data_IF_369921020294
#
_entry.id   IF_369921020294
#
_cell.length_a   1.000
_cell.length_b   1.000
_cell.length_c   1.000
_cell.angle_alpha   90.00
_cell.angle_beta   90.00
_cell.angle_gamma   90.00
#
_symmetry.space_group_name_H-M   'P 1'
#
loop_
_entity.id
_entity.type
_entity.pdbx_description
1 polymer ?
#
# COMPACT_ATOMS: atom_id res chain seq x y z
N UNK A 1 -10.64 19.76 -0.79
CA UNK A 1 -12.44 19.91 -0.87
C UNK A 1 -13.56 20.50 -0.36
N UNK A 2 -12.63 21.23 0.68
CA UNK A 2 -13.24 22.45 1.18
C UNK A 2 -14.47 21.61 2.08
N UNK A 3 -14.14 20.35 2.50
CA UNK A 3 -15.04 19.39 3.41
C UNK A 3 -14.37 18.84 4.40
N UNK A 4 -15.19 18.88 5.77
CA UNK A 4 -14.59 18.46 6.98
C UNK A 4 -14.09 16.84 6.52
N UNK A 5 -13.18 16.19 7.22
CA UNK A 5 -12.84 14.85 7.13
C UNK A 5 -13.82 14.14 7.45
N UNK A 6 -14.70 14.41 8.65
CA UNK A 6 -15.78 13.62 9.40
C UNK A 6 -17.20 13.50 8.23
N UNK A 7 -17.16 13.93 7.09
CA UNK A 7 -18.05 14.05 6.12
C UNK A 7 -17.87 13.32 5.19
N UNK A 8 -17.02 12.90 4.84
CA UNK A 8 -16.18 12.28 3.28
C UNK A 8 -15.88 10.97 3.74
N UNK A 9 -15.72 10.17 2.64
CA UNK A 9 -14.89 9.26 2.48
C UNK A 9 -14.35 8.76 1.61
N UNK A 10 -12.97 7.96 2.04
CA UNK A 10 -11.35 7.77 1.12
C UNK A 10 -11.34 6.58 1.17
N UNK A 11 -10.53 5.84 -0.12
CA UNK A 11 -9.51 5.24 -0.12
C UNK A 11 -8.63 5.58 -0.22
N UNK A 12 -7.92 5.33 0.92
CA UNK A 12 -5.76 5.69 1.20
C UNK A 12 -5.52 4.54 0.67
N UNK A 13 -4.53 4.24 -0.54
CA UNK A 13 -3.12 3.26 -0.86
C UNK A 13 -2.27 3.91 -0.54
N UNK A 14 -1.15 3.72 0.70
CA UNK A 14 0.05 4.13 0.74
C UNK A 14 0.65 3.11 0.37
N UNK A 15 1.57 3.57 -0.19
CA UNK A 15 2.79 3.18 -1.39
C UNK A 15 3.60 3.15 -1.12
N UNK A 16 4.55 2.44 -0.30
CA UNK A 16 5.97 2.23 0.32
C UNK A 16 6.82 1.15 -0.12
N UNK A 17 7.41 1.10 1.38
CA UNK A 17 8.34 0.24 1.73
C UNK A 17 7.01 -1.33 1.96
N UNK A 18 6.21 -1.22 3.15
CA UNK A 18 5.09 -1.48 2.58
C UNK A 18 3.65 -0.99 2.15
N UNK A 19 2.83 -1.78 1.56
CA UNK A 19 1.71 -1.24 0.76
C UNK A 19 0.78 -1.69 1.83
N UNK A 20 -0.37 -0.50 2.35
CA UNK A 20 -1.63 -0.59 2.77
C UNK A 20 -2.49 0.29 2.01
N UNK A 21 -3.66 -0.23 2.10
CA UNK A 21 -5.37 0.07 1.53
C UNK A 21 -6.16 0.16 2.27
N UNK A 22 -6.71 1.44 3.16
CA UNK A 22 -7.67 1.85 3.91
C UNK A 22 -8.87 2.18 3.57
N UNK A 23 -9.99 1.86 3.81
CA UNK A 23 -10.92 2.84 3.82
C UNK A 23 -11.26 3.81 5.01
N UNK A 24 -12.04 5.35 4.81
CA UNK A 24 -11.91 5.81 5.74
C UNK A 24 -13.45 5.98 5.42
N UNK A 25 -13.99 5.69 6.43
CA UNK A 25 -16.00 6.06 6.26
C UNK A 25 -15.71 7.28 7.32
N UNK A 26 -16.66 8.25 6.96
CA UNK A 26 -16.71 10.13 7.93
C UNK A 26 -15.97 9.56 9.00
N UNK A 27 -14.27 10.20 8.66
CA UNK A 27 -13.44 10.09 9.43
C UNK A 27 -12.58 9.31 10.07
N UNK A 28 -12.98 7.91 10.16
CA UNK A 28 -12.27 6.73 10.58
C UNK A 28 -11.78 5.81 9.56
N UNK A 29 -10.77 5.42 9.68
CA UNK A 29 -10.41 3.77 9.06
C UNK A 29 -11.28 2.95 9.81
N UNK A 30 -11.82 2.33 8.96
CA UNK A 30 -12.94 0.98 9.20
C UNK A 30 -12.21 -0.58 8.87
N UNK A 31 -11.54 -0.72 8.07
CA UNK A 31 -10.93 -1.69 8.03
C UNK A 31 -8.98 -1.37 7.43
N UNK A 32 -8.55 -2.19 7.05
CA UNK A 32 -7.29 -2.26 6.48
C UNK A 32 -6.64 -3.65 5.75
N UNK A 33 -6.52 -3.11 4.69
CA UNK A 33 -5.16 -3.86 3.95
C UNK A 33 -3.63 -3.72 4.23
N UNK A 34 -3.15 -4.90 4.37
CA UNK A 34 -1.80 -4.65 5.35
C UNK A 34 -0.31 -5.59 4.21
N UNK A 35 0.19 -5.30 3.37
CA UNK A 35 1.55 -6.51 2.75
C UNK A 35 2.37 -7.44 3.87
N UNK A 36 1.91 -6.32 5.29
CA UNK A 36 2.91 -7.72 6.17
C UNK A 36 1.86 -8.66 6.47
N UNK A 37 0.46 -8.92 6.99
CA UNK A 37 -0.40 -9.77 6.88
C UNK A 37 -1.09 -10.42 5.90
N UNK A 38 -1.93 -9.11 5.25
CA UNK A 38 -2.46 -9.37 3.94
C UNK A 38 -2.47 -8.47 3.01
N UNK A 39 -2.75 -9.25 1.64
CA UNK A 39 -3.63 -7.72 0.46
C UNK A 39 -2.23 -7.51 -0.35
N UNK A 40 -2.13 -6.66 -1.28
CA UNK A 40 -0.75 -6.56 -2.32
C UNK A 40 0.73 -6.79 -1.69
N UNK A 41 1.42 -7.48 -2.29
CA UNK A 41 3.29 -7.37 -1.87
C UNK A 41 3.68 -5.87 -2.10
N UNK A 42 4.60 -5.87 -1.65
CA UNK A 42 5.65 -4.54 -1.72
C UNK A 42 7.05 -4.86 -2.47
N UNK A 43 7.95 -3.75 -2.08
CA UNK A 43 9.32 -4.15 -2.38
C UNK A 43 9.79 -5.00 -1.75
N UNK A 44 9.97 -5.46 -0.87
CA UNK A 44 10.37 -6.99 0.13
C UNK A 44 9.52 -7.24 1.07
N UNK A 45 8.02 -7.12 0.89
CA UNK A 45 7.01 -8.29 1.23
C UNK A 45 6.30 -8.87 1.08
N UNK A 46 6.20 -10.43 0.89
CA UNK A 46 5.34 -10.93 -0.07
C UNK A 46 3.64 -10.81 -0.13
N UNK A 47 3.10 -10.01 1.15
CA UNK A 47 1.79 -9.77 0.78
C UNK A 47 1.02 -10.86 1.23
N UNK A 48 0.05 -10.98 0.41
CA UNK A 48 -0.78 -12.73 0.90
C UNK A 48 -0.23 -13.28 0.08
N UNK A 49 -0.02 -14.43 0.61
CA UNK A 49 0.50 -15.87 0.27
C UNK A 49 -0.93 -17.36 0.30
N UNK A 50 -0.87 -18.19 -0.52
CA UNK A 50 -1.38 -19.33 -0.73
C UNK A 50 -0.90 -20.16 1.07
N UNK A 51 -2.32 -19.94 1.64
CA UNK A 51 -1.70 -20.58 3.50
C UNK A 51 -1.25 -21.87 3.05
N UNK A 52 -2.05 -23.33 2.01
CA UNK A 52 -1.82 -24.36 1.94
C UNK A 52 -0.23 -24.99 1.65
N UNK A 53 0.56 -23.67 0.75
CA UNK A 53 1.65 -23.51 0.39
C UNK A 53 2.81 -23.34 1.64
N UNK A 54 2.53 -22.28 1.86
CA UNK A 54 3.05 -21.50 3.47
C UNK A 54 3.22 -22.97 4.53
N UNK A 55 2.01 -23.32 4.78
CA UNK A 55 2.00 -24.82 5.51
C UNK A 55 3.10 -25.56 5.03
N UNK A 56 3.20 -25.80 3.78
CA UNK A 56 4.31 -27.22 3.33
C UNK A 56 5.58 -26.67 3.48
N UNK A 57 5.83 -25.19 3.05
CA UNK A 57 6.92 -24.67 3.14
C UNK A 57 7.71 -24.57 4.57
N UNK A 58 7.00 -24.16 6.12
CA UNK A 58 7.19 -24.70 7.41
C UNK A 58 7.52 -26.24 7.61
N UNK A 59 6.50 -27.46 7.20
CA UNK A 59 7.09 -28.48 7.53
C UNK A 59 7.76 -29.16 7.00
N UNK A 60 8.95 -28.54 5.52
CA UNK A 60 9.22 -29.42 4.63
C UNK A 60 10.45 -29.83 5.58
N UNK A 61 10.97 -29.52 6.65
CA UNK A 61 12.35 -29.45 7.33
C UNK A 61 13.65 -28.92 6.51
N UNK A 62 13.02 -28.13 5.82
CA UNK A 62 13.92 -27.08 4.83
C UNK A 62 14.61 -25.96 6.26
N UNK A 63 13.47 -25.42 6.24
CA UNK A 63 13.55 -23.79 6.82
C UNK A 63 13.02 -23.59 8.56
N UNK A 64 13.65 -22.61 8.92
CA UNK A 64 13.56 -22.34 10.51
C UNK A 64 12.22 -21.41 10.53
N UNK A 65 11.22 -21.02 11.18
CA UNK A 65 10.35 -20.13 11.35
C UNK A 65 10.87 -18.82 11.28
N UNK A 66 12.21 -18.37 11.64
CA UNK A 66 13.23 -17.36 11.25
C UNK A 66 13.39 -17.29 10.18
N UNK A 67 13.65 -18.22 9.10
CA UNK A 67 14.06 -18.07 7.87
C UNK A 67 12.68 -17.70 6.83
N UNK A 68 11.70 -18.43 7.79
CA UNK A 68 10.27 -18.23 6.72
C UNK A 68 9.90 -16.36 6.95
N UNK A 69 9.59 -16.30 8.18
CA UNK A 69 9.36 -14.73 8.52
C UNK A 69 10.27 -13.98 7.58
N UNK A 70 11.41 -14.28 7.25
CA UNK A 70 12.81 -12.98 6.90
C UNK A 70 12.49 -13.05 5.15
N UNK A 71 11.74 -14.67 4.84
CA UNK A 71 11.57 -15.05 3.33
C UNK A 71 10.02 -13.87 3.00
N UNK A 72 8.84 -13.87 3.90
CA UNK A 72 7.97 -12.75 4.07
C UNK A 72 7.83 -11.63 4.22
N UNK A 73 9.00 -11.17 5.12
CA UNK A 73 8.68 -9.91 5.92
C UNK A 73 10.34 -9.08 5.26
N UNK A 74 11.06 -9.35 4.28
CA UNK A 74 12.12 -8.68 4.48
C UNK A 74 13.33 -9.31 2.81
N UNK A 75 12.84 -10.06 2.48
CA UNK A 75 13.38 -11.09 1.18
C UNK A 75 12.21 -11.25 0.11
N UNK A 76 10.92 -10.64 0.17
CA UNK A 76 10.02 -10.92 -0.39
C UNK A 76 9.72 -9.95 -1.21
N UNK A 77 8.37 -10.04 -2.24
CA UNK A 77 7.80 -9.13 -2.82
C UNK A 77 8.81 -8.88 -4.00
N UNK A 78 9.09 -7.28 -4.57
CA UNK A 78 9.68 -7.16 -5.79
C UNK A 78 11.03 -7.96 -5.88
N UNK A 79 11.92 -7.77 -4.29
CA UNK A 79 12.87 -8.11 -4.37
C UNK A 79 13.41 -9.52 -4.74
N UNK A 80 12.58 -10.16 -4.07
CA UNK A 80 12.31 -11.85 -4.94
C UNK A 80 12.57 -11.70 -5.63
N UNK A 81 11.86 -11.48 -7.02
CA UNK A 81 11.64 -11.61 -8.08
C UNK A 81 13.25 -11.17 -8.98
N UNK A 82 13.01 -9.55 -8.35
CA UNK A 82 14.49 -9.04 -9.16
C UNK A 82 15.99 -8.58 -8.39
N UNK A 83 15.92 -8.97 -7.50
CA UNK A 83 16.94 -8.40 -6.66
C UNK A 83 17.23 -7.17 -5.74
N UNK A 84 16.26 -6.21 -6.06
CA UNK A 84 16.41 -4.86 -5.88
C UNK A 84 14.90 -4.26 -5.19
N UNK A 85 14.93 -3.73 -4.01
CA UNK A 85 14.30 -3.28 -3.44
C UNK A 85 13.66 -1.80 -4.05
N UNK A 86 14.72 -1.20 -5.15
CA UNK A 86 14.46 0.34 -5.52
C UNK A 86 13.45 0.12 -6.78
N UNK A 87 12.85 1.06 -6.35
CA UNK A 87 11.37 0.67 -7.74
C UNK A 87 11.93 1.75 -8.78
N UNK A 88 13.11 2.57 -8.54
CA UNK A 88 13.74 3.10 -9.83
C UNK A 88 14.35 2.41 -10.65
N UNK A 89 14.84 1.32 -9.99
CA UNK A 89 15.96 0.42 -10.64
C UNK A 89 15.19 -0.93 -10.79
N UNK A 90 14.08 -1.14 -10.78
CA UNK A 90 13.27 -1.95 -11.09
C UNK A 90 12.38 -1.64 -12.81
N UNK A 91 12.44 -0.17 -12.53
CA UNK A 91 11.91 0.76 -14.04
C UNK A 91 12.59 0.49 -14.97
N UNK A 92 14.56 1.14 -14.64
CA UNK A 92 15.47 1.08 -15.49
C UNK A 92 15.47 0.28 -16.21
N UNK A 93 15.40 -1.51 -15.44
CA UNK A 93 15.93 -2.91 -15.45
C UNK A 93 14.04 -3.30 -17.15
N UNK A 94 12.89 -2.35 -16.63
CA UNK A 94 11.44 -2.37 -17.27
C UNK A 94 11.98 -2.07 -18.69
N UNK A 95 12.43 -0.74 -18.17
CA UNK A 95 12.50 0.05 -19.86
C UNK A 95 13.64 -0.59 -20.85
N UNK A 96 14.63 -0.99 -19.81
CA UNK A 96 15.75 -1.78 -20.56
C UNK A 96 15.26 -3.02 -21.14
N UNK A 97 14.27 -3.59 -21.40
CA UNK A 97 13.34 -4.54 -21.83
C UNK A 97 13.49 -5.97 -21.03
N UNK A 98 13.19 -5.63 -19.84
CA UNK A 98 13.50 -6.69 -19.07
C UNK A 98 11.73 -7.48 -18.62
N UNK A 99 11.59 -8.05 -19.13
CA UNK A 99 9.82 -8.73 -19.63
C UNK A 99 9.45 -9.03 -17.82
N UNK A 100 10.87 -9.67 -17.15
CA UNK A 100 9.96 -9.97 -15.65
C UNK A 100 10.25 -8.44 -14.97
N UNK A 101 10.91 -7.99 -15.28
CA UNK A 101 10.61 -6.57 -14.60
C UNK A 101 9.35 -5.59 -15.00
N UNK A 102 8.81 -5.78 -15.91
CA UNK A 102 7.52 -5.24 -16.51
C UNK A 102 6.49 -5.88 -16.21
N UNK A 103 6.74 -7.60 -16.18
CA UNK A 103 5.49 -8.46 -15.43
C UNK A 103 5.20 -7.72 -13.42
N UNK A 104 6.51 -8.01 -12.94
CA UNK A 104 6.34 -7.91 -11.18
C UNK A 104 6.00 -6.17 -11.56
N UNK A 105 6.25 -5.01 -12.00
CA UNK A 105 5.84 -3.94 -11.48
C UNK A 105 4.25 -4.05 -12.16
N UNK A 106 3.84 -4.35 -12.68
CA UNK A 106 2.10 -4.78 -13.51
C UNK A 106 2.15 -5.20 -12.19
N UNK A 107 2.05 -6.67 -12.14
CA UNK A 107 1.54 -7.41 -10.60
C UNK A 107 1.37 -6.43 -10.04
N UNK A 108 2.34 -5.81 -9.15
CA UNK A 108 1.96 -4.88 -8.15
C UNK A 108 0.69 -4.11 -8.28
N UNK A 109 0.77 -2.88 -9.09
CA UNK A 109 -0.06 -2.43 -9.47
C UNK A 109 -1.63 -2.95 -9.49
N UNK A 110 -1.52 -4.52 -9.98
CA UNK A 110 -2.66 -4.93 -10.49
C UNK A 110 -2.97 -5.08 -8.72
N UNK A 111 -2.04 -5.88 -8.14
CA UNK A 111 -2.52 -5.93 -6.40
C UNK A 111 -3.38 -4.68 -5.89
N UNK A 112 -2.41 -3.95 -5.63
CA UNK A 112 -3.16 -2.46 -5.20
C UNK A 112 -4.45 -1.98 -5.57
N UNK A 113 -5.07 -2.28 -7.18
CA UNK A 113 -5.99 -1.88 -7.50
C UNK A 113 -7.08 -2.97 -6.97
N UNK A 114 -6.76 -3.84 -6.78
CA UNK A 114 -7.48 -5.13 -6.31
C UNK A 114 -7.91 -5.04 -4.72
N UNK A 115 -6.99 -4.64 -4.30
CA UNK A 115 -7.11 -3.47 -2.65
C UNK A 115 -8.01 -2.89 -2.20
N UNK A 116 -8.10 -1.58 -3.23
CA UNK A 116 -8.82 -0.68 -3.92
C UNK A 116 -10.39 -1.10 -3.68
N UNK A 117 -10.34 -2.39 -4.81
CA UNK A 117 -11.72 -2.43 -4.99
C UNK A 117 -12.34 -3.36 -4.04
N UNK A 118 -11.53 -4.40 -3.22
CA UNK A 118 -12.05 -4.61 -1.99
C UNK A 118 -12.47 -3.52 -0.90
N UNK A 119 -11.79 -2.67 -0.95
CA UNK A 119 -12.10 -0.99 -0.14
C UNK A 119 -13.48 -0.60 -0.28
N UNK A 120 -13.53 -0.61 -1.75
CA UNK A 120 -14.48 0.16 -2.13
C UNK A 120 -15.72 -0.78 -1.78
N UNK A 121 -15.69 -2.13 -1.53
CA UNK A 121 -16.79 -3.14 -1.47
C UNK A 121 -16.94 -2.14 0.33
N UNK A 122 -16.22 -2.39 0.78
CA UNK A 122 -16.03 -2.03 2.58
C UNK A 122 -16.85 -0.52 2.89
N UNK A 123 -17.08 0.13 1.35
CA UNK A 123 -17.25 1.20 1.14
C UNK A 123 -18.98 1.64 0.85
N UNK A 124 -19.39 -0.08 0.42
CA UNK A 124 -20.21 0.41 -0.03
C UNK A 124 -20.44 1.14 -1.68
N UNK A 125 -19.64 1.48 -2.25
CA UNK A 125 -19.30 1.99 -3.02
C UNK A 125 -19.58 3.67 -3.11
N UNK A 126 -19.75 4.53 -2.15
CA UNK A 126 -19.65 5.95 -1.47
C UNK A 126 -18.59 6.12 -0.88
N UNK A 127 -17.47 6.72 -2.15
CA UNK A 127 -16.27 7.21 -2.35
C UNK A 127 -15.99 8.20 -2.94
N UNK A 128 -15.84 9.02 -2.02
CA UNK A 128 -15.69 10.80 -2.38
C UNK A 128 -13.98 10.91 -3.16
N UNK A 129 -12.90 10.07 -3.24
CA UNK A 129 -12.02 10.03 -3.63
C UNK A 129 -10.98 8.79 -3.28
N UNK A 130 -10.25 8.19 -4.43
CA UNK A 130 -9.16 7.22 -4.40
C UNK A 130 -7.90 8.39 -3.99
N UNK A 131 -6.84 7.97 -3.01
CA UNK A 131 -5.85 8.67 -2.57
C UNK A 131 -4.61 7.85 -2.83
N UNK A 132 -3.74 7.99 -3.85
CA UNK A 132 -2.42 7.39 -3.54
C UNK A 132 -1.51 7.82 -3.17
N UNK A 133 -0.82 7.67 -2.22
CA UNK A 133 0.39 8.92 -1.52
C UNK A 133 1.65 7.31 -1.40
N UNK A 134 2.90 7.77 -0.73
CA UNK A 134 3.73 7.14 -0.39
C UNK A 134 5.01 7.06 -1.01
N UNK A 135 6.15 6.62 -0.44
CA UNK A 135 7.48 7.22 -1.90
C UNK A 135 7.17 6.32 -3.37
N UNK A 136 6.49 5.09 -3.67
CA UNK A 136 6.40 4.63 -4.69
C UNK A 136 4.98 5.76 -5.81
N UNK A 137 4.30 6.33 -5.05
CA UNK A 137 3.56 7.33 -5.68
C UNK A 137 4.07 8.29 -6.59
N UNK A 138 5.49 8.33 -6.59
CA UNK A 138 6.22 9.46 -7.37
C UNK A 138 6.66 8.46 -9.16
N UNK A 139 6.26 7.20 -9.04
CA UNK A 139 6.16 6.09 -10.32
C UNK A 139 5.21 6.30 -10.95
N UNK A 140 5.51 7.08 -12.31
CA UNK A 140 3.75 7.57 -13.04
C UNK A 140 3.59 5.94 -13.84
N UNK A 141 4.73 5.15 -14.06
CA UNK A 141 4.19 3.77 -14.45
C UNK A 141 3.19 3.50 -13.71
N UNK A 142 3.44 2.91 -12.41
CA UNK A 142 2.64 2.06 -11.13
C UNK A 142 1.44 2.74 -10.68
N UNK A 143 1.29 4.40 -10.49
CA UNK A 143 0.31 4.97 -10.82
C UNK A 143 -0.89 5.47 -12.08
N UNK A 144 0.03 5.09 -12.74
CA UNK A 144 -1.22 5.10 -14.40
C UNK A 144 -1.87 3.61 -14.21
N UNK A 145 -1.05 2.54 -14.10
CA UNK A 145 -1.24 1.44 -14.09
C UNK A 145 -2.51 1.11 -12.81
N UNK A 146 -2.35 1.88 -11.83
CA UNK A 146 -3.64 1.68 -10.96
C UNK A 146 -4.45 2.34 -11.18
N UNK A 147 -4.48 3.93 -11.74
CA UNK A 147 -5.68 4.59 -12.34
C UNK A 147 -6.09 4.40 -12.99
N UNK A 148 -5.52 3.20 -14.13
CA UNK A 148 -6.54 3.20 -15.37
C UNK A 148 -7.42 1.80 -15.07
N UNK A 149 -7.52 0.91 -13.67
CA UNK A 149 -8.07 0.02 -12.94
C UNK A 149 -9.00 0.46 -12.02
N UNK A 150 -8.96 1.62 -11.56
CA UNK A 150 -9.76 2.25 -10.19
C UNK A 150 -10.39 3.31 -10.09
N UNK A 151 -9.77 4.34 -11.60
CA UNK A 151 -10.54 5.33 -11.71
C UNK A 151 -12.31 5.57 -12.37
N UNK A 152 -12.68 4.29 -12.09
CA UNK A 152 -14.18 4.04 -12.61
C UNK A 152 -15.37 3.89 -11.12
N UNK A 153 -14.35 4.10 -10.23
CA UNK A 153 -15.26 4.01 -8.54
C UNK A 153 -15.06 4.91 -8.50
N UNK A 154 -14.13 6.11 -8.63
CA UNK A 154 -14.10 7.44 -7.83
C UNK A 154 -12.55 8.50 -8.32
N UNK A 155 -12.65 9.78 -8.38
CA UNK A 155 -11.57 10.77 -8.92
C UNK A 155 -10.19 9.75 -7.61
N UNK A 156 -9.17 9.46 -8.77
CA UNK A 156 -7.92 9.43 -7.99
C UNK A 156 -7.28 10.70 -7.78
N UNK A 157 -6.39 10.89 -6.20
CA UNK A 157 -5.91 11.73 -6.35
C UNK A 157 -4.26 11.25 -6.23
N UNK A 158 -3.21 11.79 -6.18
CA UNK A 158 -1.74 11.55 -6.22
C UNK A 158 -1.28 12.55 -5.53
N UNK A 159 -1.03 12.16 -4.23
CA UNK A 159 -0.44 12.73 -2.87
C UNK A 159 1.36 12.28 -2.49
N UNK A 160 2.30 12.22 -3.85
CA UNK A 160 3.57 11.58 -3.41
C UNK A 160 4.26 11.90 -1.95
N UNK A 161 4.64 11.02 -1.42
CA UNK A 161 5.57 10.67 -0.09
C UNK A 161 4.59 10.63 1.10
N UNK A 162 5.21 11.24 1.89
CA UNK A 162 4.83 10.92 3.41
C UNK A 162 4.31 12.19 4.43
N UNK A 163 5.43 13.39 4.43
CA UNK A 163 5.18 14.35 4.84
C UNK A 163 5.36 13.92 6.92
N UNK A 164 5.90 12.82 7.16
CA UNK A 164 6.02 12.22 8.64
C UNK A 164 6.02 13.13 9.73
N UNK A 165 7.45 14.02 9.55
CA UNK A 165 7.87 15.15 10.68
C UNK A 165 6.63 16.23 10.85
N UNK A 166 5.91 16.55 9.26
CA UNK A 166 5.03 18.04 9.38
C UNK A 166 3.69 17.51 9.82
N UNK A 167 3.76 15.73 9.44
CA UNK A 167 2.40 15.55 9.92
C UNK A 167 2.07 15.15 11.84
N UNK A 168 3.42 14.53 12.47
CA UNK A 168 3.60 14.96 13.68
C UNK A 168 3.84 16.23 14.22
N UNK A 169 4.43 16.95 14.35
CA UNK A 169 4.72 18.69 14.15
C UNK A 169 3.28 19.73 14.13
N UNK A 170 2.81 18.86 13.32
CA UNK A 170 1.24 19.45 13.52
C UNK A 170 -0.12 19.31 13.97
N UNK A 171 0.07 17.51 14.42
CA UNK A 171 -0.39 16.67 15.63
C UNK A 171 -0.32 17.89 16.73
N UNK A 172 1.02 18.00 17.24
CA UNK A 172 1.48 18.49 18.78
C UNK A 172 1.18 20.08 18.40
N UNK A 173 1.18 20.40 17.73
CA UNK A 173 0.64 22.15 17.19
C UNK A 173 -0.93 22.42 17.72
N UNK A 174 -1.55 21.37 17.28
CA UNK A 174 -3.25 21.09 17.24
C UNK A 174 -3.27 21.17 18.89
N UNK A 175 -2.89 19.87 19.68
CA UNK A 175 -2.71 20.05 20.74
C UNK A 175 -2.34 20.93 21.78
N UNK A 176 -1.28 21.86 21.30
CA UNK A 176 -0.54 23.12 22.03
C UNK A 176 -1.46 24.28 21.72
N UNK A 177 -2.38 24.15 21.18
CA UNK A 177 -3.55 25.33 20.69
C UNK A 177 -5.01 25.11 21.48
N UNK A 178 -4.99 24.10 21.91
CA UNK A 178 -6.42 23.29 22.46
C UNK A 178 -7.45 23.32 21.43
N UNK A 179 -6.78 22.93 20.02
CA UNK A 179 -7.82 22.53 19.06
C UNK A 179 -7.75 20.94 18.89
N UNK A 180 -7.01 20.19 19.59
CA UNK A 180 -7.38 18.83 19.86
C UNK A 180 -6.99 18.08 21.19
N UNK A 181 -7.51 17.72 21.97
CA UNK A 181 -7.30 17.09 23.19
C UNK A 181 -6.45 16.17 22.94
N UNK A 182 -5.40 16.22 24.11
CA UNK A 182 -4.42 14.69 24.24
C UNK A 182 -5.12 13.67 24.87
N UNK A 183 -4.47 12.73 23.79
CA UNK A 183 -5.36 11.22 24.85
C UNK A 183 -3.91 10.49 25.69
N UNK A 184 -4.83 10.09 26.88
CA UNK A 184 -4.16 8.87 27.71
C UNK A 184 -4.35 7.52 27.05
N UNK A 185 -2.69 6.81 27.32
CA UNK A 185 -2.13 5.50 26.69
C UNK A 185 -2.71 4.88 27.94
#
# INVERSE_FOLDING_TARGET
MGRPYHEVNFIVAHLGTGVSVTPHKNGRMVDVSTGKDEGAFSPDRCGGLPLSQIVRLCYSGKYTQKEVQQIIFGKGGIYAYLGTKDIREAEAMAAGGNEQAELVLEALAYQVAKEIGAMAAVLEGHIDRIILTGGIAHSTRIVDAIIRRVKFLAQVTVVPGEEELESLAFGALRVLRGEEEAKEY
#
